data_IF_158781725855
#
_entry.id   IF_158781725855
#
_cell.length_a   1.000
_cell.length_b   1.000
_cell.length_c   1.000
_cell.angle_alpha   90.00
_cell.angle_beta   90.00
_cell.angle_gamma   90.00
#
_symmetry.space_group_name_H-M   'P 1'
#
loop_
_entity.id
_entity.type
_entity.pdbx_description
1 polymer ?
#
# COMPACT_ATOMS: atom_id res chain seq x y z
N UNK A 1 18.34 -13.91 3.75
CA UNK A 1 17.46 -14.18 4.22
C UNK A 1 16.49 -13.15 4.00
N UNK A 2 15.08 -13.73 3.41
CA UNK A 2 14.29 -12.68 2.58
C UNK A 2 13.66 -12.28 3.93
N UNK A 3 13.10 -10.69 4.02
CA UNK A 3 12.30 -10.61 5.02
C UNK A 3 10.67 -11.02 4.95
N UNK A 4 10.34 -11.28 6.09
CA UNK A 4 8.34 -11.43 5.27
C UNK A 4 7.70 -10.76 5.62
N UNK A 5 8.09 -9.61 6.03
CA UNK A 5 7.51 -7.93 5.57
C UNK A 5 7.74 -7.44 4.25
N UNK A 6 7.05 -7.18 4.01
CA UNK A 6 7.66 -5.92 2.51
C UNK A 6 7.17 -4.55 3.04
N UNK A 7 7.36 -2.91 2.81
CA UNK A 7 7.01 -2.24 2.69
C UNK A 7 6.16 -1.73 1.53
N UNK A 8 5.48 -0.93 1.98
CA UNK A 8 4.35 -0.45 1.28
C UNK A 8 4.12 1.16 1.28
N UNK A 9 4.35 1.67 0.03
CA UNK A 9 4.16 3.01 -0.18
C UNK A 9 3.14 3.45 -0.49
N UNK A 10 2.06 4.24 -0.22
CA UNK A 10 0.99 5.01 -0.35
C UNK A 10 1.27 5.84 -1.53
N UNK A 11 0.69 6.14 -2.46
CA UNK A 11 0.46 7.02 -3.56
C UNK A 11 -0.86 7.90 -3.91
N UNK A 12 -0.47 8.96 -4.05
CA UNK A 12 -1.85 9.52 -4.52
C UNK A 12 -2.01 9.17 -6.11
N UNK A 13 -3.00 9.37 -6.66
CA UNK A 13 -3.42 8.94 -8.30
C UNK A 13 -2.83 9.21 -8.73
N UNK A 14 -2.12 10.72 -8.75
CA UNK A 14 -1.12 11.02 -9.61
C UNK A 14 0.31 10.63 -9.52
N UNK A 15 0.54 10.17 -8.63
CA UNK A 15 1.89 9.19 -8.55
C UNK A 15 2.84 9.59 -7.61
N UNK A 16 2.30 10.39 -6.93
CA UNK A 16 3.39 11.18 -5.86
C UNK A 16 3.10 10.32 -4.40
N UNK A 17 4.40 9.94 -3.76
CA UNK A 17 4.79 9.24 -2.80
C UNK A 17 3.94 9.90 -1.63
N UNK A 18 3.11 9.69 -0.80
CA UNK A 18 1.99 10.01 0.33
C UNK A 18 3.00 10.19 1.33
N UNK A 19 3.22 7.97 2.08
CA UNK A 19 3.59 7.57 3.09
C UNK A 19 4.00 6.29 3.18
N UNK A 20 4.95 5.99 4.22
CA UNK A 20 5.76 4.65 3.65
C UNK A 20 5.63 3.55 4.88
N UNK A 21 5.10 2.65 5.07
CA UNK A 21 4.55 2.16 5.84
C UNK A 21 5.39 0.83 5.91
N UNK A 22 5.77 0.10 6.96
CA UNK A 22 6.71 -0.58 7.42
C UNK A 22 5.99 -2.28 6.79
N UNK A 23 5.00 -2.60 7.04
CA UNK A 23 4.13 -3.50 6.48
C UNK A 23 2.78 -2.80 6.14
N UNK A 24 2.16 -4.08 5.35
CA UNK A 24 0.61 -4.36 4.85
C UNK A 24 -0.01 -4.16 6.03
N UNK A 25 0.36 -4.85 7.14
CA UNK A 25 -0.61 -4.92 8.37
C UNK A 25 -0.86 -3.11 8.99
N UNK A 26 0.17 -2.31 8.90
CA UNK A 26 0.47 -1.09 9.32
C UNK A 26 -0.72 -0.45 8.51
N UNK A 27 -0.54 -1.00 6.83
CA UNK A 27 -1.09 0.14 5.97
C UNK A 27 -2.90 -0.52 6.14
N UNK A 28 -3.21 -1.36 6.74
CA UNK A 28 -4.61 -1.59 6.57
C UNK A 28 -5.01 -1.45 7.75
N UNK A 29 -4.33 -0.65 8.84
CA UNK A 29 -4.92 -0.16 10.36
C UNK A 29 -6.12 0.80 9.32
N UNK A 30 -5.22 1.73 8.28
CA UNK A 30 -5.56 2.95 7.96
C UNK A 30 -6.93 2.82 6.62
N UNK A 31 -6.10 1.75 6.03
CA UNK A 31 -6.98 1.71 4.72
C UNK A 31 -7.29 0.07 4.60
N UNK A 32 -8.51 -0.33 4.88
CA UNK A 32 -8.86 -1.47 4.87
C UNK A 32 -8.82 -2.15 3.76
N UNK A 33 -9.25 -1.86 2.27
CA UNK A 33 -8.88 -2.21 1.24
C UNK A 33 -6.99 -2.22 0.69
N UNK A 34 -6.38 -2.09 1.30
CA UNK A 34 -5.05 -1.38 0.86
C UNK A 34 -4.93 -2.54 0.53
N UNK A 35 -5.01 -4.44 0.49
CA UNK A 35 -4.50 -5.62 0.14
C UNK A 35 -5.25 -5.92 -1.52
N UNK A 36 -6.57 -5.57 -1.74
CA UNK A 36 -7.52 -5.29 -2.73
C UNK A 36 -6.48 -4.52 -3.89
N UNK A 37 -5.93 -3.82 -3.54
CA UNK A 37 -5.25 -2.83 -4.15
C UNK A 37 -3.97 -3.42 -4.58
N UNK A 38 -3.36 -4.12 -3.51
CA UNK A 38 -1.65 -4.13 -3.88
C UNK A 38 -2.02 -5.54 -4.58
N UNK A 39 -3.15 -6.34 -4.56
CA UNK A 39 -3.32 -7.52 -5.55
C UNK A 39 -4.29 -7.24 -6.97
N UNK A 40 -4.43 -6.00 -7.44
CA UNK A 40 -4.33 -5.29 -8.32
C UNK A 40 -6.49 -5.85 -8.48
N UNK A 41 -7.12 -5.86 -7.72
CA UNK A 41 -8.64 -6.36 -7.22
C UNK A 41 -9.22 -4.99 -8.03
N UNK A 42 -8.09 -4.04 -6.87
CA UNK A 42 -9.45 -2.62 -6.72
C UNK A 42 -8.37 -1.48 -7.34
N UNK A 43 -8.58 -0.59 -8.24
CA UNK A 43 -7.67 0.24 -8.64
C UNK A 43 -7.49 1.37 -7.30
N UNK A 44 -7.96 1.89 -6.29
CA UNK A 44 -7.66 3.13 -5.23
C UNK A 44 -8.15 2.44 -4.22
N UNK A 45 -7.84 3.07 -3.32
CA UNK A 45 -8.61 2.67 -1.80
C UNK A 45 -8.70 4.59 -1.65
N UNK A 46 -9.77 4.69 -1.27
CA UNK A 46 -10.35 6.62 -0.82
C UNK A 46 -9.31 7.52 -1.62
N UNK A 47 -8.73 6.83 -2.39
CA UNK A 47 -8.43 8.45 -3.64
C UNK A 47 -7.26 7.74 -3.43
N UNK A 48 -6.41 6.82 -3.08
CA UNK A 48 -4.72 6.29 -3.22
C UNK A 48 -4.57 5.24 -3.66
N UNK A 49 -3.19 4.75 -4.00
CA UNK A 49 -3.12 3.28 -4.42
C UNK A 49 -2.03 2.90 -3.87
N UNK A 50 -1.68 1.61 -3.35
CA UNK A 50 -0.02 1.32 -2.67
C UNK A 50 0.23 0.17 -3.78
N UNK A 51 1.93 0.28 -3.52
CA UNK A 51 2.60 -0.62 -4.34
C UNK A 51 3.91 -1.08 -3.09
N UNK A 52 4.16 -2.18 -3.22
CA UNK A 52 5.29 -2.88 -2.68
C UNK A 52 6.66 -1.75 -3.26
N UNK A 53 7.66 -1.11 -1.96
CA UNK A 53 9.03 -0.98 -2.34
C UNK A 53 9.95 -1.33 -1.98
N UNK A 54 9.70 -2.78 -1.73
CA UNK A 54 10.87 -2.97 -0.81
C UNK A 54 10.91 -4.96 -0.50
#
# INVERSE_FOLDING_TARGET
MKPKTRKVGQYTLSGELVKIYDTVREAKKDFSNVNKVLKGTASQCKGYTFKYIS
#
